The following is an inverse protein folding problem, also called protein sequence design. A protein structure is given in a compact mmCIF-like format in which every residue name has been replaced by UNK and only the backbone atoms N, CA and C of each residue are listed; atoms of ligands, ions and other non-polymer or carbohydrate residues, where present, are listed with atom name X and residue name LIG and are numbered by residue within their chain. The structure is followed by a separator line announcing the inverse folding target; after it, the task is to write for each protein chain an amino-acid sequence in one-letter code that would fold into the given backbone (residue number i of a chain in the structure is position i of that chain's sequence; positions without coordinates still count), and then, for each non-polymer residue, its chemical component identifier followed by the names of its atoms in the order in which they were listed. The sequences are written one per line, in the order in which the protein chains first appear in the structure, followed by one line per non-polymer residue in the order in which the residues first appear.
data_IF_003809033804
#
_entry.id   IF_003809033804
#
_cell.length_a   1.000
_cell.length_b   1.000
_cell.length_c   1.000
_cell.angle_alpha   90.00
_cell.angle_beta   90.00
_cell.angle_gamma   90.00
#
_symmetry.space_group_name_H-M   'P 1'
#
loop_
_entity.id
_entity.type
_entity.pdbx_description
1 polymer ?
#
# COMPACT_ATOMS: atom_id res chain seq x y z
N UNK A 1 -33.55 -9.84 -9.66
CA UNK A 1 -33.13 -9.78 -8.27
C UNK A 1 -33.14 -11.41 -7.89
N UNK A 2 -31.49 -11.78 -7.92
CA UNK A 2 -32.04 -13.13 -7.53
C UNK A 2 -32.31 -13.31 -5.62
N UNK A 3 -33.11 -14.21 -5.27
CA UNK A 3 -33.38 -14.60 -4.16
C UNK A 3 -32.55 -16.07 -3.42
N UNK A 4 -32.23 -15.75 -2.37
CA UNK A 4 -31.30 -16.50 -1.63
C UNK A 4 -32.01 -17.07 -0.33
N UNK A 5 -32.44 -18.26 0.08
CA UNK A 5 -32.84 -18.72 1.05
C UNK A 5 -31.91 -19.23 1.84
N UNK A 6 -32.38 -18.51 2.86
CA UNK A 6 -31.16 -18.52 4.44
C UNK A 6 -31.76 -19.71 5.47
N UNK A 7 -31.47 -20.73 5.58
CA UNK A 7 -31.89 -21.32 6.66
C UNK A 7 -32.30 -21.16 8.19
N UNK A 8 -33.24 -21.49 8.54
CA UNK A 8 -33.60 -21.13 10.29
C UNK A 8 -32.48 -21.13 10.90
N UNK A 9 -31.21 -21.76 10.63
CA UNK A 9 -31.02 -21.79 12.17
C UNK A 9 -29.01 -21.37 11.74
N UNK A 10 -29.15 -20.26 10.94
CA UNK A 10 -28.12 -19.55 10.42
C UNK A 10 -28.52 -18.02 11.60
N UNK A 11 -27.79 -17.69 12.27
CA UNK A 11 -27.37 -16.53 12.99
C UNK A 11 -26.04 -15.68 12.94
N UNK A 12 -25.17 -16.09 11.97
CA UNK A 12 -24.26 -14.96 10.91
C UNK A 12 -24.36 -15.20 9.75
N UNK A 13 -24.14 -14.34 9.34
CA UNK A 13 -23.44 -14.18 7.52
C UNK A 13 -22.41 -13.24 8.05
N UNK A 14 -21.05 -14.37 7.09
CA UNK A 14 -19.77 -13.81 6.35
C UNK A 14 -19.89 -12.77 5.38
N UNK A 15 -19.80 -11.50 4.93
CA UNK A 15 -19.78 -11.02 3.78
C UNK A 15 -17.86 -11.05 3.58
N UNK A 16 -17.28 -11.60 2.26
CA UNK A 16 -16.41 -11.44 1.52
C UNK A 16 -16.61 -9.69 1.08
N UNK A 17 -15.20 -9.10 0.74
CA UNK A 17 -15.21 -7.93 0.20
C UNK A 17 -15.39 -7.89 -1.41
N UNK A 18 -14.10 -8.62 -1.86
CA UNK A 18 -13.81 -7.92 -3.64
C UNK A 18 -14.54 -9.32 -3.64
N UNK A 19 -15.50 -8.26 -5.31
CA UNK A 19 -16.10 -9.51 -6.12
C UNK A 19 -17.84 -10.15 -5.00
N UNK A 20 -17.96 -9.50 -3.77
CA UNK A 20 -18.90 -10.09 -3.04
C UNK A 20 -19.87 -8.37 -2.69
N UNK A 21 -19.34 -7.69 -1.78
CA UNK A 21 -19.37 -6.36 -1.55
C UNK A 21 -19.51 -5.23 -2.47
N UNK A 22 -18.23 -5.07 -2.84
CA UNK A 22 -17.23 -4.18 -3.38
C UNK A 22 -16.84 -5.14 -5.12
N UNK A 23 -16.63 -3.96 -6.15
CA UNK A 23 -16.50 -4.61 -7.30
C UNK A 23 -14.87 -4.78 -7.23
N UNK A 24 -14.28 -5.87 -7.92
CA UNK A 24 -12.82 -6.52 -8.29
C UNK A 24 -12.53 -5.11 -9.20
N UNK A 25 -13.12 -4.46 -9.70
CA UNK A 25 -12.60 -2.84 -10.90
C UNK A 25 -12.58 -2.40 -9.57
N UNK A 26 -12.73 -1.79 -8.83
CA UNK A 26 -13.08 -0.91 -7.60
C UNK A 26 -11.74 -1.09 -6.90
N UNK A 27 -11.38 -2.40 -6.41
CA UNK A 27 -9.98 -3.18 -5.90
C UNK A 27 -8.81 -2.69 -6.61
N UNK A 28 -9.00 -3.52 -8.04
CA UNK A 28 -7.57 -3.29 -9.00
C UNK A 28 -7.48 -2.22 -9.53
N UNK A 29 -8.64 -1.93 -10.06
CA UNK A 29 -8.29 -0.38 -11.06
C UNK A 29 -8.66 1.12 -10.34
N UNK A 30 -8.92 1.39 -8.95
CA UNK A 30 -9.23 2.09 -8.56
C UNK A 30 -8.08 1.80 -6.51
N UNK A 31 -7.89 1.46 -5.78
CA UNK A 31 -7.41 1.19 -4.19
C UNK A 31 -5.94 1.16 -4.87
N UNK A 32 -5.59 0.08 -5.47
CA UNK A 32 -4.19 -0.12 -5.49
C UNK A 32 -3.29 1.00 -6.31
N UNK A 33 -3.62 0.99 -7.84
CA UNK A 33 -2.91 1.91 -8.70
C UNK A 33 -3.31 3.27 -7.96
N UNK A 34 -4.46 3.87 -7.06
CA UNK A 34 -3.73 5.29 -6.14
C UNK A 34 -2.75 5.07 -5.13
N UNK A 35 -2.49 3.79 -5.26
CA UNK A 35 -1.41 3.82 -4.14
C UNK A 35 0.11 4.48 -4.92
N UNK A 36 0.13 3.73 -5.84
CA UNK A 36 1.08 4.08 -7.15
C UNK A 36 1.75 5.34 -7.34
N UNK A 37 0.48 5.71 -7.32
CA UNK A 37 -0.19 7.45 -8.26
C UNK A 37 0.33 8.42 -6.98
N UNK A 38 0.51 8.18 -6.14
CA UNK A 38 0.14 9.52 -4.68
C UNK A 38 1.35 8.73 -3.91
N UNK A 39 2.00 7.99 -4.15
CA UNK A 39 3.27 7.37 -3.05
C UNK A 39 4.19 8.71 -2.58
N UNK A 40 4.85 9.33 -3.92
CA UNK A 40 5.85 10.27 -3.62
C UNK A 40 5.28 11.44 -3.02
N UNK A 41 4.15 11.98 -3.36
CA UNK A 41 3.30 13.02 -2.79
C UNK A 41 3.38 12.65 -1.69
N UNK A 42 2.79 11.48 -1.25
CA UNK A 42 2.50 11.61 0.65
C UNK A 42 3.71 11.06 1.43
N UNK A 43 4.81 11.38 0.81
CA UNK A 43 5.94 10.90 1.36
C UNK A 43 6.41 11.93 1.11
N UNK A 44 6.28 12.78 0.58
CA UNK A 44 7.28 13.96 0.41
C UNK A 44 6.14 15.25 1.89
N UNK A 45 5.25 14.84 2.27
CA UNK A 45 4.14 15.55 2.79
C UNK A 45 4.12 15.44 3.58
N UNK A 46 4.23 14.25 4.05
CA UNK A 46 4.26 13.41 5.56
C UNK A 46 5.98 13.12 6.06
N UNK A 47 6.90 13.50 5.29
CA UNK A 47 8.16 12.76 5.77
C UNK A 47 8.39 13.35 7.25
N UNK A 48 7.85 14.22 7.67
CA UNK A 48 8.26 14.53 9.25
C UNK A 48 7.51 14.16 10.14
N UNK A 49 6.47 13.39 10.02
CA UNK A 49 5.48 12.88 10.65
C UNK A 49 6.29 11.95 11.28
N UNK A 50 5.72 11.18 12.14
CA UNK A 50 5.94 10.41 13.33
C UNK A 50 5.68 8.92 13.10
N UNK A 51 4.16 8.98 12.73
CA UNK A 51 3.58 7.74 12.03
C UNK A 51 3.97 7.35 10.56
N UNK A 52 4.36 8.11 9.81
CA UNK A 52 5.24 8.21 8.07
C UNK A 52 6.92 7.57 8.44
N UNK A 53 7.36 8.32 9.49
CA UNK A 53 8.68 7.95 10.29
C UNK A 53 8.98 6.03 10.32
N UNK A 54 7.57 5.70 11.15
CA UNK A 54 7.29 4.49 11.99
C UNK A 54 7.36 3.38 10.58
N UNK A 55 6.47 3.80 9.86
CA UNK A 55 6.77 3.15 8.46
C UNK A 55 7.65 2.79 7.27
N UNK A 56 8.41 4.19 7.47
CA UNK A 56 9.68 3.80 6.46
C UNK A 56 10.49 3.27 7.57
N UNK A 57 10.55 3.04 8.58
CA UNK A 57 11.71 2.26 9.44
C UNK A 57 11.59 0.86 9.13
N UNK A 58 9.89 0.88 9.34
CA UNK A 58 9.19 -0.93 9.12
C UNK A 58 9.81 -1.08 7.92
N UNK A 59 9.67 -0.31 6.47
CA UNK A 59 10.32 -0.98 5.38
C UNK A 59 11.14 -0.82 5.07
N UNK A 60 12.42 -0.36 5.58
CA UNK A 60 13.80 -0.31 5.67
C UNK A 60 14.26 -1.72 6.31
N UNK A 61 13.76 -1.66 7.59
CA UNK A 61 13.98 -3.48 8.24
C UNK A 61 13.64 -4.89 7.49
N UNK A 62 12.12 -4.72 6.75
CA UNK A 62 11.39 -5.76 5.43
C UNK A 62 13.03 -5.97 4.84
N UNK A 63 12.79 -4.67 4.20
CA UNK A 63 14.60 -4.53 3.02
C UNK A 63 15.34 -5.21 3.33
N UNK A 64 16.13 -5.15 4.68
CA UNK A 64 17.26 -5.92 5.08
C UNK A 64 17.30 -7.25 5.39
N UNK A 65 16.13 -7.65 5.43
CA UNK A 65 15.68 -9.41 5.83
C UNK A 65 15.26 -9.71 4.33
N UNK A 66 15.00 -8.95 3.50
CA UNK A 66 14.90 -9.66 2.43
C UNK A 66 15.71 -9.71 1.49
N UNK A 67 17.05 -8.96 1.80
CA UNK A 67 18.26 -8.93 1.31
C UNK A 67 18.81 -10.35 1.73
N UNK A 68 18.86 -10.54 3.08
CA UNK A 68 19.62 -11.42 3.99
C UNK A 68 18.76 -12.94 3.31
N UNK A 69 17.84 -12.50 2.60
CA UNK A 69 17.07 -14.15 2.16
C UNK A 69 17.16 -14.04 0.64
N UNK A 70 17.72 -13.15 -0.08
CA UNK A 70 18.11 -13.08 -1.68
C UNK A 70 16.46 -12.76 -2.43
N UNK A 71 15.92 -12.10 -1.58
CA UNK A 71 14.71 -11.46 -2.00
C UNK A 71 14.21 -10.18 -2.42
N UNK A 72 15.20 -9.51 -1.95
CA UNK A 72 15.15 -8.11 -2.06
C UNK A 72 15.08 -7.44 -3.70
N UNK A 73 14.66 -6.51 -4.13
CA UNK A 73 14.48 -5.47 -5.13
C UNK A 73 16.24 -5.66 -5.61
N UNK A 74 16.34 -5.65 -7.01
CA UNK A 74 17.75 -5.65 -7.71
C UNK A 74 17.33 -3.92 -7.31
N UNK A 75 18.47 -3.31 -6.44
CA UNK A 75 18.72 -1.27 -6.32
C UNK A 75 18.76 -1.12 -7.90
N UNK A 76 18.08 -0.47 -8.37
CA UNK A 76 18.21 0.42 -9.21
C UNK A 76 19.23 1.16 -8.75
N UNK A 77 20.12 1.27 -9.49
CA UNK A 77 21.69 2.71 -8.97
C UNK A 77 20.32 4.30 -9.21
N UNK A 78 21.01 4.58 -8.02
CA UNK A 78 19.78 6.15 -7.74
C UNK A 78 20.51 6.71 -8.39
N UNK A 79 20.05 7.19 -9.71
CA UNK A 79 20.49 8.29 -10.95
C UNK A 79 20.97 9.66 -10.04
N UNK A 80 21.82 10.42 -10.18
CA UNK A 80 22.94 10.46 -9.66
C UNK A 80 22.13 12.25 -9.68
N UNK A 81 21.23 12.58 -9.90
CA UNK A 81 21.10 13.80 -10.63
C UNK A 81 19.88 14.99 -8.97
N UNK A 82 19.66 13.77 -7.95
CA UNK A 82 19.41 14.23 -6.46
C UNK A 82 19.94 14.81 -6.09
N UNK A 83 19.41 16.28 -5.52
CA UNK A 83 20.35 17.18 -4.67
C UNK A 83 20.27 17.18 -3.50
N UNK A 84 19.22 16.46 -2.60
CA UNK A 84 18.88 16.48 -1.16
C UNK A 84 19.33 15.19 -0.50
N UNK A 85 19.82 14.56 0.86
CA UNK A 85 19.52 13.58 1.47
C UNK A 85 18.29 12.89 1.46
N UNK A 86 16.90 13.66 1.79
CA UNK A 86 15.81 13.64 2.40
C UNK A 86 15.28 13.26 0.54
N UNK A 87 15.28 13.62 -0.59
CA UNK A 87 14.94 13.33 -1.75
C UNK A 87 15.03 11.39 -2.27
N UNK A 88 16.44 11.56 -1.80
CA UNK A 88 16.78 10.12 -1.75
C UNK A 88 16.36 9.29 -0.93
N UNK A 89 16.00 9.81 -0.07
CA UNK A 89 16.12 8.39 0.77
C UNK A 89 14.43 8.27 0.75
N UNK A 90 13.58 9.05 0.22
CA UNK A 90 12.00 8.80 -0.17
C UNK A 90 12.41 8.30 -1.81
N UNK A 91 13.11 8.65 -2.45
CA UNK A 91 12.92 8.03 -3.62
C UNK A 91 13.61 6.66 -3.81
N UNK A 92 14.19 5.68 -2.43
CA UNK A 92 14.74 4.43 -2.29
C UNK A 92 13.46 4.02 -1.91
N UNK A 93 12.58 4.59 -0.61
CA UNK A 93 11.58 4.05 0.10
C UNK A 93 9.89 3.37 -1.43
N UNK A 94 9.86 4.67 -2.56
CA UNK A 94 9.12 4.42 -3.49
C UNK A 94 9.18 3.53 -3.91
N UNK A 95 10.67 3.13 -4.39
CA UNK A 95 10.99 2.50 -5.52
C UNK A 95 11.28 0.71 -4.55
N UNK A 96 11.48 0.66 -3.64
CA UNK A 96 11.26 -0.41 -3.09
C UNK A 96 9.61 -1.25 -2.97
N UNK A 97 8.74 0.21 -2.29
CA UNK A 97 7.47 -0.16 -2.09
C UNK A 97 6.72 -0.40 -3.67
N UNK A 98 6.91 0.39 -4.53
CA UNK A 98 6.81 -0.28 -6.15
C UNK A 98 6.99 -1.32 -6.47
N UNK A 99 8.09 -1.57 -6.00
CA UNK A 99 8.65 -3.39 -6.73
C UNK A 99 8.29 -4.61 -5.49
N UNK A 100 7.79 -3.92 -4.52
CA UNK A 100 7.00 -5.02 -3.26
C UNK A 100 5.19 -5.25 -3.96
N UNK A 101 4.92 -3.93 -4.63
CA UNK A 101 3.55 -3.98 -5.01
C UNK A 101 3.70 -4.55 -6.29
N UNK A 102 4.67 -4.62 -7.31
CA UNK A 102 4.65 -5.33 -8.48
C UNK A 102 4.95 -6.61 -8.15
N UNK A 103 5.55 -7.21 -6.93
CA UNK A 103 5.75 -8.86 -6.85
C UNK A 103 4.73 -8.94 -5.87
N UNK A 104 3.75 -8.63 -5.96
CA UNK A 104 2.44 -9.50 -5.01
C UNK A 104 2.87 -9.34 -4.05
N UNK A 105 3.86 -8.71 -3.06
CA UNK A 105 3.95 -8.96 -1.40
C UNK A 105 3.11 -8.38 -0.53
N UNK A 106 2.94 -8.99 0.32
CA UNK A 106 2.21 -9.04 1.16
C UNK A 106 2.37 -8.40 2.77
N UNK A 107 3.69 -7.78 2.61
CA UNK A 107 4.53 -7.99 4.22
C UNK A 107 3.33 -7.00 4.71
N UNK A 108 3.53 -6.95 5.97
CA UNK A 108 3.48 -6.40 7.02
C UNK A 108 3.38 -4.79 7.03
N UNK A 109 4.74 -4.66 6.69
CA UNK A 109 5.24 -2.89 6.43
C UNK A 109 4.62 -2.43 5.36
N UNK A 110 4.31 -2.98 4.00
CA UNK A 110 3.33 -2.53 2.78
C UNK A 110 2.49 -1.91 3.15
N UNK A 111 1.52 -3.21 3.90
CA UNK A 111 0.23 -2.89 3.95
C UNK A 111 0.30 -1.76 5.35
N UNK A 112 0.67 -1.68 6.44
CA UNK A 112 0.56 -0.54 6.89
C UNK A 112 0.35 1.11 6.28
N UNK A 113 1.63 1.16 5.78
CA UNK A 113 1.79 2.06 4.21
C UNK A 113 0.84 2.13 3.58
N UNK A 114 0.43 1.20 3.24
CA UNK A 114 -1.21 1.14 2.47
C UNK A 114 -2.14 1.90 3.43
N UNK A 115 -2.24 0.94 4.14
CA UNK A 115 -3.17 1.35 5.18
C UNK A 115 -3.49 3.50 5.23
N UNK A 116 -2.43 3.54 6.02
CA UNK A 116 -2.09 5.01 6.47
C UNK A 116 -2.19 5.96 5.15
N UNK A 117 -1.98 5.74 3.79
CA UNK A 117 -2.54 6.12 2.83
C UNK A 117 -3.80 6.38 2.28
N UNK A 118 -4.61 5.25 2.37
CA UNK A 118 -6.19 4.77 1.96
C UNK A 118 -6.63 5.53 3.32
N UNK A 119 -6.14 5.79 4.35
CA UNK A 119 -6.89 6.53 5.44
C UNK A 119 -7.19 8.27 5.42
N UNK A 120 -5.81 8.73 4.67
CA UNK A 120 -5.78 9.68 4.22
C UNK A 120 -6.65 10.07 2.69
N UNK A 121 -6.51 9.36 1.73
CA UNK A 121 -7.54 9.19 0.88
C UNK A 121 -9.06 9.25 0.98
N UNK A 122 -9.35 8.38 1.76
CA UNK A 122 -11.00 8.57 2.34
C UNK A 122 -11.53 9.56 3.02
N UNK A 123 -10.55 10.18 4.12
CA UNK A 123 -10.56 11.05 4.59
C UNK A 123 -10.98 12.07 4.16
N UNK A 124 -10.05 12.56 2.51
CA UNK A 124 -10.23 13.51 2.47
C UNK A 124 -11.25 13.39 1.25
N UNK A 125 -11.65 12.35 0.50
CA UNK A 125 -12.67 12.04 -0.10
C UNK A 125 -12.07 11.69 -1.56
N UNK A 126 -10.77 11.83 -1.67
CA UNK A 126 -9.96 11.55 -3.26
C UNK A 126 -10.10 9.97 -3.47
N UNK A 127 -10.75 9.49 -2.41
CA UNK A 127 -10.88 7.59 -2.77
C UNK A 127 -12.96 7.74 -1.99
N UNK A 128 -13.90 7.43 -2.89
CA UNK A 128 -15.31 6.79 -1.93
C UNK A 128 -15.20 5.26 -3.01
N UNK A 129 -15.94 4.36 -1.66
CA UNK A 129 -16.04 3.14 -1.78
C UNK A 129 -17.47 3.30 -3.11
N UNK A 130 -17.59 2.58 -4.24
CA UNK A 130 -18.47 2.15 -5.05
C UNK A 130 -19.20 0.77 -4.56
#
# INVERSE_FOLDING_TARGET
MATVTVPENVSVLLLDIEGTTTPITFVKDVLFPYIKEHLEEYLGAHWEEDECKQDVQLLKKQTEEDLKQNRACPVHAVDQTVHTDEEKAIREVVDSVLWQMAADRKTTALKQLQGHMWRAAYVSGRIKGE
#
